data_IF_012143799083
#
_entry.id   IF_012143799083
#
_cell.length_a   1.000
_cell.length_b   1.000
_cell.length_c   1.000
_cell.angle_alpha   90.00
_cell.angle_beta   90.00
_cell.angle_gamma   90.00
#
_symmetry.space_group_name_H-M   'P 1'
#
loop_
_entity.id
_entity.type
_entity.pdbx_description
1 polymer ?
#
# COMPACT_ATOMS: atom_id res chain seq x y z
N UNK A 1 7.81 -2.97 -4.34
CA UNK A 1 6.55 -1.80 -3.84
C UNK A 1 5.01 -2.11 -4.75
N UNK A 2 5.35 -1.86 -5.87
CA UNK A 2 3.86 -2.55 -6.16
C UNK A 2 3.12 -3.50 -6.28
N UNK A 3 4.31 -4.75 -6.10
CA UNK A 3 3.88 -6.18 -6.37
C UNK A 3 3.17 -6.49 -4.50
N UNK A 4 3.83 -5.97 -3.85
CA UNK A 4 3.14 -6.01 -2.63
C UNK A 4 1.95 -5.17 -2.10
N UNK A 5 1.56 -4.26 -2.78
CA UNK A 5 0.51 -3.33 -3.04
C UNK A 5 -0.95 -4.10 -3.64
N UNK A 6 -0.47 -4.39 -4.96
CA UNK A 6 -1.28 -5.35 -5.60
C UNK A 6 -1.63 -6.49 -5.20
N UNK A 7 -0.74 -7.44 -4.67
CA UNK A 7 -1.12 -8.65 -3.79
C UNK A 7 -1.83 -8.44 -2.51
N UNK A 8 -1.58 -7.34 -1.81
CA UNK A 8 -2.35 -6.35 -0.56
C UNK A 8 -3.64 -6.57 -0.65
N UNK A 9 -4.07 -5.72 -2.09
CA UNK A 9 -5.06 -4.94 -2.61
C UNK A 9 -6.04 -6.30 -3.02
N UNK A 10 -5.74 -7.24 -3.57
CA UNK A 10 -6.31 -8.47 -3.95
C UNK A 10 -6.55 -9.75 -2.90
N UNK A 11 -5.87 -9.94 -2.20
CA UNK A 11 -5.88 -10.51 -0.56
C UNK A 11 -7.32 -9.64 0.01
N UNK A 12 -7.03 -8.47 0.20
CA UNK A 12 -7.85 -7.56 1.07
C UNK A 12 -9.56 -7.48 0.73
N UNK A 13 -9.79 -7.72 -1.06
CA UNK A 13 -10.77 -7.99 -1.78
C UNK A 13 -11.45 -9.56 -1.69
N UNK A 14 -10.52 -10.09 -1.83
CA UNK A 14 -11.04 -11.61 -1.16
C UNK A 14 -12.19 -11.71 -0.49
N UNK A 15 -12.24 -11.37 0.53
CA UNK A 15 -13.34 -11.07 1.80
C UNK A 15 -14.65 -10.67 1.23
N UNK A 16 -14.44 -9.93 0.26
CA UNK A 16 -15.97 -9.27 -0.39
C UNK A 16 -16.39 -10.29 -1.35
N UNK A 17 -15.69 -10.93 -2.17
CA UNK A 17 -16.18 -12.26 -3.02
C UNK A 17 -15.92 -13.76 -2.73
N UNK A 18 -16.73 -14.04 -2.06
CA UNK A 18 -16.20 -15.67 -1.36
C UNK A 18 -16.48 -16.66 -2.24
N UNK A 19 -17.19 -16.08 -3.12
CA UNK A 19 -17.72 -17.47 -4.81
C UNK A 19 -16.67 -17.13 -5.57
N UNK A 20 -15.67 -16.57 -5.42
CA UNK A 20 -14.90 -15.88 -6.85
C UNK A 20 -13.47 -16.34 -6.43
N UNK A 21 -13.13 -17.23 -5.38
CA UNK A 21 -12.07 -17.73 -4.48
C UNK A 21 -10.71 -17.50 -5.99
N UNK A 22 -9.69 -17.22 -4.56
CA UNK A 22 -8.24 -16.51 -4.70
C UNK A 22 -7.32 -17.48 -5.90
N UNK A 23 -7.85 -17.16 -7.48
CA UNK A 23 -7.55 -17.73 -8.52
C UNK A 23 -6.11 -17.55 -8.97
N UNK A 24 -5.33 -17.92 -9.03
CA UNK A 24 -3.73 -17.54 -9.51
C UNK A 24 -3.48 -16.89 -10.81
N UNK A 25 -5.35 -17.56 -11.88
CA UNK A 25 -5.34 -16.76 -13.12
C UNK A 25 -5.44 -15.19 -12.38
N UNK A 26 -6.36 -14.87 -11.48
CA UNK A 26 -7.18 -13.47 -11.40
C UNK A 26 -5.76 -12.53 -10.57
N UNK A 27 -5.13 -13.30 -9.70
CA UNK A 27 -3.22 -12.39 -9.50
C UNK A 27 -2.74 -12.44 -10.95
N UNK A 28 -2.42 -13.32 -11.88
CA UNK A 28 -1.95 -12.80 -12.96
C UNK A 28 -2.19 -12.02 -13.85
N UNK A 29 -3.41 -12.21 -14.28
CA UNK A 29 -4.56 -10.98 -15.14
C UNK A 29 -4.00 -9.80 -14.55
N UNK A 30 -4.07 -9.33 -13.06
CA UNK A 30 -4.30 -8.27 -12.03
C UNK A 30 -3.04 -7.88 -12.34
N UNK A 31 -1.84 -8.57 -12.18
CA UNK A 31 -0.65 -8.07 -12.65
C UNK A 31 0.17 -8.03 -13.87
N UNK A 32 -0.65 -8.66 -14.75
CA UNK A 32 -0.46 -8.07 -16.15
C UNK A 32 -1.13 -7.21 -16.81
N UNK A 33 -2.16 -6.73 -15.88
CA UNK A 33 -3.10 -5.61 -16.68
C UNK A 33 -2.12 -4.72 -15.74
N UNK A 34 -1.92 -4.36 -14.58
CA UNK A 34 -1.10 -3.06 -13.87
C UNK A 34 0.38 -3.21 -14.50
N UNK A 35 0.19 -3.87 -14.86
CA UNK A 35 2.01 -4.30 -15.91
C UNK A 35 1.67 -2.90 -17.22
N UNK A 36 0.71 -3.60 -17.94
CA UNK A 36 0.24 -3.39 -19.25
C UNK A 36 -0.23 -1.50 -19.27
N UNK A 37 -1.18 -1.21 -18.22
CA UNK A 37 -0.95 0.16 -18.09
C UNK A 37 0.18 1.03 -17.40
N UNK A 38 0.77 -0.07 -16.14
CA UNK A 38 2.26 0.89 -16.32
C UNK A 38 2.70 1.65 -17.38
N UNK A 39 3.39 0.47 -18.45
CA UNK A 39 3.85 0.74 -19.74
C UNK A 39 3.10 1.67 -20.51
N UNK A 40 2.01 1.65 -20.68
CA UNK A 40 0.99 2.80 -21.56
C UNK A 40 1.41 4.09 -20.87
N UNK A 41 1.32 4.38 -19.58
CA UNK A 41 1.55 5.33 -18.73
C UNK A 41 2.91 6.56 -19.03
N UNK A 42 4.34 5.30 -19.33
CA UNK A 42 5.40 5.74 -19.43
C UNK A 42 5.23 7.04 -20.06
N UNK A 43 5.29 6.86 -21.78
CA UNK A 43 4.82 8.15 -22.60
C UNK A 43 4.10 9.42 -22.18
N UNK A 44 3.32 9.16 -21.46
CA UNK A 44 2.55 10.39 -20.68
C UNK A 44 2.84 10.68 -19.45
N UNK A 45 4.18 10.77 -19.30
CA UNK A 45 5.13 11.15 -18.54
C UNK A 45 4.45 10.99 -16.47
N UNK A 46 3.31 9.71 -16.55
CA UNK A 46 2.44 9.60 -15.60
C UNK A 46 3.25 8.54 -14.84
N UNK A 47 3.31 8.89 -13.54
CA UNK A 47 3.99 7.72 -12.58
C UNK A 47 3.28 6.32 -12.34
N UNK A 48 3.93 5.39 -12.55
CA UNK A 48 2.96 4.07 -12.59
C UNK A 48 2.49 4.35 -11.30
N UNK A 49 1.06 3.42 -11.33
CA UNK A 49 -0.19 3.38 -10.50
C UNK A 49 -0.52 2.33 -10.33
N UNK A 50 -0.64 2.03 -8.90
CA UNK A 50 -1.33 0.62 -8.46
C UNK A 50 -2.45 0.10 -8.04
N UNK A 51 -3.50 -0.58 -7.69
CA UNK A 51 -4.46 -0.68 -7.11
C UNK A 51 -4.89 -0.02 -5.45
N UNK A 52 -5.79 0.69 -5.58
CA UNK A 52 -5.58 1.72 -4.42
C UNK A 52 -6.34 0.90 -3.35
N UNK A 53 -5.49 0.06 -2.22
CA UNK A 53 -6.38 -0.95 -1.14
C UNK A 53 -6.93 0.13 -0.20
N UNK A 54 -7.05 1.60 -0.37
CA UNK A 54 -8.04 2.25 0.44
C UNK A 54 -9.59 2.34 0.03
N UNK A 55 -9.48 1.74 -1.11
CA UNK A 55 -10.88 1.57 -1.61
C UNK A 55 -11.40 0.32 -0.60
N UNK A 56 -10.73 -0.58 -0.35
CA UNK A 56 -11.19 -1.91 0.57
C UNK A 56 -11.95 -1.14 1.75
N UNK A 57 -11.63 -0.03 2.32
CA UNK A 57 -12.08 0.58 3.27
C UNK A 57 -13.06 0.76 3.21
N UNK A 58 -13.93 1.16 2.11
CA UNK A 58 -15.11 2.11 1.46
C UNK A 58 -15.86 0.94 1.73
N UNK A 59 -15.54 -0.19 0.54
CA UNK A 59 -16.38 -1.32 0.61
C UNK A 59 -16.67 -2.15 2.08
N UNK A 60 -15.96 -2.24 3.25
CA UNK A 60 -15.47 -2.45 4.08
C UNK A 60 -16.68 -1.66 5.15
N UNK A 61 -16.80 -0.46 4.70
CA UNK A 61 -17.97 0.51 5.69
C UNK A 61 -19.52 0.57 4.86
N UNK A 62 -19.60 0.80 3.63
CA UNK A 62 -20.51 0.65 2.68
C UNK A 62 -21.36 -0.31 2.58
N UNK A 63 -20.26 -1.91 2.60
CA UNK A 63 -21.03 -2.68 1.85
C UNK A 63 -21.64 -3.28 0.92
N UNK A 64 -21.45 -2.19 -0.17
CA UNK A 64 -21.50 -1.77 -1.62
C UNK A 64 -20.61 -2.34 -2.87
N UNK A 65 -20.82 -3.54 -3.40
CA UNK A 65 -19.64 -4.32 -4.18
C UNK A 65 -20.34 -4.61 -4.94
N UNK A 66 -20.90 -3.83 -6.07
CA UNK A 66 -21.35 -3.41 -7.21
C UNK A 66 -20.41 -2.34 -7.96
N UNK A 67 -19.81 -2.70 -9.50
CA UNK A 67 -19.26 -1.78 -10.20
C UNK A 67 -19.55 -0.11 -10.43
N UNK A 68 -21.01 0.12 -10.04
CA UNK A 68 -21.17 1.38 -9.74
C UNK A 68 -20.48 2.68 -9.22
N UNK A 69 -20.30 2.32 -8.03
CA UNK A 69 -19.97 3.58 -7.58
C UNK A 69 -18.08 3.89 -7.87
N UNK A 70 -17.52 2.80 -8.35
CA UNK A 70 -16.60 2.82 -9.12
C UNK A 70 -16.30 3.63 -10.30
N UNK A 71 -17.40 3.24 -11.42
CA UNK A 71 -17.83 3.66 -12.38
C UNK A 71 -17.84 5.55 -12.09
N UNK A 72 -18.44 5.38 -11.45
CA UNK A 72 -19.25 7.27 -10.74
C UNK A 72 -17.69 7.73 -10.21
N UNK A 73 -16.81 7.29 -9.59
CA UNK A 73 -15.57 8.10 -8.43
C UNK A 73 -14.56 8.40 -9.75
N UNK A 74 -14.74 7.24 -10.93
CA UNK A 74 -13.71 7.21 -12.12
C UNK A 74 -14.04 8.77 -13.28
N UNK A 75 -15.55 9.13 -13.12
CA UNK A 75 -15.51 9.38 -14.00
C UNK A 75 -15.68 11.20 -13.24
N UNK A 76 -16.24 11.24 -12.25
CA UNK A 76 -16.00 12.21 -11.23
C UNK A 76 -14.34 12.85 -10.80
N UNK A 77 -13.68 11.83 -11.08
CA UNK A 77 -12.48 12.23 -11.31
C UNK A 77 -11.82 13.02 -12.40
N UNK A 78 -12.21 12.26 -13.74
CA UNK A 78 -12.26 12.79 -14.95
C UNK A 78 -12.77 14.19 -15.17
N UNK A 79 -13.94 14.23 -14.66
CA UNK A 79 -14.23 15.21 -15.12
C UNK A 79 -13.58 16.69 -14.04
N UNK A 80 -13.19 16.34 -12.71
CA UNK A 80 -12.42 17.15 -12.20
C UNK A 80 -10.65 17.20 -12.76
N UNK A 81 -10.29 16.61 -13.47
CA UNK A 81 -8.76 16.67 -14.29
C UNK A 81 -9.35 17.31 -15.99
N UNK A 82 -10.30 17.29 -16.31
CA UNK A 82 -10.39 17.92 -17.26
C UNK A 82 -11.00 19.49 -17.09
N UNK A 83 -11.49 19.48 -16.74
CA UNK A 83 -11.96 21.21 -16.35
C UNK A 83 -11.39 22.00 -15.39
N UNK A 84 -10.06 22.72 -15.56
CA UNK A 84 -9.41 23.52 -15.00
C UNK A 84 -10.01 24.62 -14.14
N UNK A 85 -11.27 24.66 -13.97
CA UNK A 85 -11.69 25.87 -13.06
C UNK A 85 -12.11 24.67 -11.68
N UNK A 86 -12.48 23.64 -11.72
CA UNK A 86 -12.39 22.37 -10.82
C UNK A 86 -10.91 21.94 -10.56
N UNK A 87 -10.55 21.69 -11.18
CA UNK A 87 -8.89 21.30 -10.65
C UNK A 87 -8.44 22.65 -10.13
N UNK A 88 -8.52 24.43 -10.06
CA UNK A 88 -8.32 25.39 -9.72
C UNK A 88 -8.93 25.37 -7.98
N UNK A 89 -9.93 24.70 -7.61
CA UNK A 89 -10.93 25.10 -6.97
C UNK A 89 -10.51 24.34 -5.53
N UNK A 90 -9.70 22.98 -6.31
CA UNK A 90 -9.01 21.90 -5.25
C UNK A 90 -8.05 22.14 -4.58
N UNK A 91 -7.19 23.25 -5.65
CA UNK A 91 -5.52 23.23 -5.45
C UNK A 91 -5.82 24.60 -4.27
N UNK A 92 -6.50 25.05 -4.34
CA UNK A 92 -6.90 26.44 -3.36
C UNK A 92 -6.85 25.51 -1.50
N UNK A 93 -7.41 24.21 -1.47
CA UNK A 93 -7.54 23.38 -0.48
C UNK A 93 -6.44 23.96 0.77
N UNK A 94 -6.35 23.99 1.76
CA UNK A 94 -5.60 24.12 2.98
C UNK A 94 -4.67 22.72 3.23
N UNK A 95 -3.50 23.24 3.48
CA UNK A 95 -2.96 21.72 3.75
C UNK A 95 -3.51 20.86 4.95
N UNK A 96 -4.02 21.40 5.70
CA UNK A 96 -5.17 20.89 6.77
C UNK A 96 -5.72 19.91 6.76
N UNK A 97 -6.34 20.48 5.62
CA UNK A 97 -7.79 19.62 4.88
C UNK A 97 -7.32 18.19 4.00
N UNK A 98 -6.56 18.84 3.25
CA UNK A 98 -6.01 17.82 2.83
C UNK A 98 -5.28 16.47 3.64
N UNK A 99 -4.71 16.82 4.44
CA UNK A 99 -3.96 16.03 5.83
C UNK A 99 -4.99 15.37 6.33
N UNK A 100 -5.96 15.90 6.92
CA UNK A 100 -7.36 15.23 7.44
C UNK A 100 -7.83 14.30 6.45
N UNK A 101 -8.55 14.40 5.15
CA UNK A 101 -8.89 13.38 4.22
C UNK A 101 -7.87 12.16 3.89
N UNK A 102 -6.37 12.23 3.99
CA UNK A 102 -5.61 11.49 3.75
C UNK A 102 -5.44 10.43 5.58
N UNK A 103 -5.65 11.41 6.33
CA UNK A 103 -5.95 10.35 7.51
C UNK A 103 -7.21 9.58 7.43
N UNK A 104 -8.52 8.91 6.72
CA UNK A 104 -9.38 8.80 6.74
C UNK A 104 -8.81 7.60 5.80
N UNK A 105 -8.41 8.12 4.88
CA UNK A 105 -7.52 6.82 4.28
C UNK A 105 -6.86 5.64 4.78
N UNK A 106 -6.29 6.36 5.39
CA UNK A 106 -5.36 5.65 6.24
C UNK A 106 -5.76 4.95 7.52
N UNK A 107 -6.83 5.40 8.21
CA UNK A 107 -7.69 4.24 9.07
C UNK A 107 -8.14 2.89 8.25
N UNK A 108 -8.56 2.86 7.21
CA UNK A 108 -8.52 1.04 6.76
C UNK A 108 -7.45 0.46 6.61
N UNK A 109 -6.56 1.14 6.13
CA UNK A 109 -5.43 0.61 5.54
C UNK A 109 -4.65 0.30 7.06
N UNK A 110 -4.37 0.65 8.14
CA UNK A 110 -4.62 0.38 9.62
C UNK A 110 -5.08 -0.61 9.85
N UNK A 111 -6.26 -0.25 10.27
CA UNK A 111 -7.28 -1.72 10.49
C UNK A 111 -7.26 -2.90 9.21
N UNK A 112 -6.94 -2.76 7.98
CA UNK A 112 -6.59 -4.13 7.25
C UNK A 112 -4.84 -4.37 7.72
N UNK A 113 -4.32 -3.93 8.09
CA UNK A 113 -3.16 -4.44 8.46
C UNK A 113 -3.08 -5.05 9.76
N UNK A 114 -3.57 -4.42 10.92
CA UNK A 114 -4.12 -5.41 12.19
C UNK A 114 -4.31 -6.71 12.11
N UNK A 115 -5.92 -6.43 11.40
CA UNK A 115 -6.30 -7.98 11.43
C UNK A 115 -5.52 -9.00 10.24
N UNK A 116 -4.77 -8.45 9.55
CA UNK A 116 -3.50 -9.32 8.82
C UNK A 116 -2.72 -10.12 9.90
N UNK A 117 -2.23 -9.54 10.76
CA UNK A 117 -1.58 -9.48 12.10
C UNK A 117 -1.83 -10.11 12.89
N UNK A 118 -3.34 -10.07 13.27
CA UNK A 118 -4.24 -10.85 14.55
C UNK A 118 -4.49 -12.14 13.84
N UNK A 119 -4.31 -13.19 12.41
CA UNK A 119 -4.07 -14.10 11.96
C UNK A 119 -2.85 -14.91 12.44
N UNK A 120 -2.05 -14.01 13.04
CA UNK A 120 -0.41 -14.84 13.51
C UNK A 120 -1.39 -15.24 14.95
N UNK A 121 -0.54 -16.26 15.41
CA UNK A 121 -0.30 -16.90 16.92
C UNK A 121 0.31 -15.52 17.45
N UNK A 122 -0.08 -15.37 19.00
CA UNK A 122 0.53 -14.45 19.84
C UNK A 122 1.44 -15.07 20.63
N UNK A 123 2.58 -15.12 19.71
CA UNK A 123 3.70 -15.78 20.68
C UNK A 123 5.03 -14.71 20.56
N UNK A 124 5.75 -14.78 21.51
CA UNK A 124 6.64 -13.55 22.14
C UNK A 124 7.97 -13.49 20.72
N UNK A 125 8.33 -14.95 19.76
CA UNK A 125 8.39 -15.10 18.45
C UNK A 125 7.98 -14.07 17.42
N UNK A 126 6.36 -14.15 17.16
CA UNK A 126 5.95 -13.92 16.15
C UNK A 126 5.66 -11.88 15.74
N UNK A 127 5.86 -11.48 17.67
CA UNK A 127 5.56 -10.13 18.07
C UNK A 127 6.99 -9.67 17.45
N UNK A 128 8.12 -10.17 17.56
CA UNK A 128 9.96 -9.92 17.28
C UNK A 128 9.59 -9.72 15.62
N UNK A 129 9.25 -10.98 15.22
CA UNK A 129 9.41 -11.36 13.65
C UNK A 129 8.85 -9.87 13.12
N UNK A 130 7.52 -9.72 13.56
CA UNK A 130 6.80 -8.13 13.39
C UNK A 130 6.97 -6.71 13.43
N UNK A 131 7.65 -6.72 15.00
CA UNK A 131 8.08 -5.72 15.41
C UNK A 131 9.34 -5.25 15.05
N UNK A 132 10.50 -5.84 15.16
CA UNK A 132 11.64 -5.57 14.36
C UNK A 132 11.93 -4.67 13.17
N UNK A 133 11.36 -5.75 12.07
CA UNK A 133 11.50 -4.75 10.82
C UNK A 133 10.43 -3.83 10.70
N UNK A 134 9.57 -3.50 11.51
CA UNK A 134 8.65 -2.14 11.40
C UNK A 134 9.04 -0.91 11.91
N UNK A 135 9.51 -0.94 13.25
CA UNK A 135 10.41 -0.06 14.10
C UNK A 135 11.75 0.21 13.56
N UNK A 136 12.65 -0.51 12.69
CA UNK A 136 13.80 -0.33 12.05
C UNK A 136 13.30 0.57 10.78
N UNK A 137 12.32 0.18 10.15
CA UNK A 137 11.56 0.32 8.67
C UNK A 137 11.04 2.28 9.23
N UNK A 138 10.34 2.38 10.29
CA UNK A 138 9.88 3.79 10.80
C UNK A 138 11.27 5.30 11.33
N UNK A 139 12.09 4.20 11.68
CA UNK A 139 13.19 4.66 12.30
C UNK A 139 13.45 5.50 11.25
N UNK A 140 14.34 4.70 10.36
CA UNK A 140 15.04 5.19 9.14
C UNK A 140 14.36 5.96 8.47
N UNK A 141 12.87 6.20 8.07
CA UNK A 141 11.87 7.41 7.78
C UNK A 141 11.98 8.28 8.48
N UNK A 142 12.55 8.40 10.18
CA UNK A 142 12.47 9.42 10.78
C UNK A 142 13.65 10.09 10.48
N UNK A 143 14.99 9.77 9.92
CA UNK A 143 16.17 10.53 10.10
C UNK A 143 16.00 11.32 9.36
N UNK A 144 16.86 12.34 9.92
CA UNK A 144 17.27 13.56 8.52
C UNK A 144 18.05 13.90 7.49
N UNK A 145 17.58 14.20 6.51
CA UNK A 145 18.15 14.04 5.21
C UNK A 145 19.95 14.05 5.02
N UNK A 146 20.02 15.18 6.34
CA UNK A 146 21.93 15.30 6.01
C UNK A 146 22.20 13.94 6.46
N UNK A 147 22.01 12.58 6.82
CA UNK A 147 22.71 11.53 7.20
C UNK A 147 22.28 10.69 6.27
N UNK A 148 21.78 11.07 5.22
CA UNK A 148 21.41 10.48 3.83
C UNK A 148 21.83 11.32 3.06
N UNK A 149 22.46 11.98 3.29
CA UNK A 149 23.14 12.91 2.09
C UNK A 149 24.39 12.38 1.77
N UNK A 150 25.52 12.10 3.28
CA UNK A 150 26.77 11.13 3.07
C UNK A 150 27.07 10.14 1.88
N UNK A 151 25.54 9.22 1.58
CA UNK A 151 25.52 7.80 1.36
C UNK A 151 25.27 7.96 0.14
N UNK A 152 26.51 6.89 -0.64
CA UNK A 152 26.04 6.50 -2.47
C UNK A 152 24.70 7.34 -2.87
N UNK A 153 24.63 7.42 -3.71
CA UNK A 153 23.16 7.95 -4.76
C UNK A 153 22.45 6.01 -5.24
N UNK A 154 23.03 5.30 -5.03
CA UNK A 154 22.37 4.34 -5.16
C UNK A 154 21.79 4.01 -4.08
N UNK A 155 22.24 3.72 -2.76
CA UNK A 155 21.68 3.29 -1.73
C UNK A 155 20.87 4.51 -1.02
N UNK A 156 20.85 5.65 -1.21
CA UNK A 156 20.04 6.88 -1.08
C UNK A 156 18.52 6.60 -0.79
N UNK A 157 18.02 6.68 -1.64
CA UNK A 157 16.78 6.10 -2.27
C UNK A 157 15.91 4.95 -1.69
N UNK A 158 17.10 3.48 -1.16
CA UNK A 158 16.48 2.64 -0.65
C UNK A 158 16.34 2.72 0.94
N UNK A 159 17.55 3.83 1.17
CA UNK A 159 17.52 3.94 2.65
C UNK A 159 16.38 5.30 3.45
N UNK A 160 16.08 6.12 2.01
CA UNK A 160 14.83 7.01 2.17
C UNK A 160 13.85 6.34 2.22
N UNK A 161 13.55 5.13 2.51
CA UNK A 161 12.03 4.38 1.96
C UNK A 161 12.01 3.47 3.05
N UNK A 162 11.68 4.16 4.32
CA UNK A 162 11.39 3.14 5.82
C UNK A 162 10.83 1.73 5.13
N UNK A 163 9.47 1.79 4.10
CA UNK A 163 8.84 0.60 3.89
C UNK A 163 9.59 -0.66 3.54
N UNK A 164 9.73 -0.29 2.67
CA UNK A 164 11.29 -0.87 1.57
C UNK A 164 12.25 -1.70 2.67
N UNK A 165 12.70 -0.70 3.45
CA UNK A 165 13.77 -1.62 4.28
C UNK A 165 13.16 -2.06 5.16
N UNK A 166 11.70 -1.85 6.16
CA UNK A 166 11.26 -2.81 6.93
C UNK A 166 11.23 -4.43 6.17
N UNK A 167 10.27 -4.06 4.57
CA UNK A 167 9.99 -5.55 3.83
C UNK A 167 11.06 -6.35 3.41
N UNK A 168 12.30 -5.52 3.35
CA UNK A 168 13.78 -6.31 3.14
C UNK A 168 14.11 -6.72 4.69
N UNK A 169 14.23 -6.51 5.54
CA UNK A 169 14.81 -6.48 6.90
C UNK A 169 13.91 -8.34 6.88
N UNK A 170 12.55 -7.85 7.04
CA UNK A 170 11.38 -8.79 7.47
C UNK A 170 11.82 -10.06 6.59
N UNK A 171 12.14 -10.27 5.27
CA UNK A 171 12.64 -11.20 4.20
C UNK A 171 13.75 -11.55 4.88
N UNK A 172 14.65 -10.93 5.15
CA UNK A 172 16.04 -11.06 5.55
C UNK A 172 15.93 -12.15 6.58
N UNK A 173 15.32 -11.48 8.05
CA UNK A 173 15.55 -12.36 9.35
C UNK A 173 14.61 -13.56 8.92
N UNK A 174 13.33 -13.54 8.13
CA UNK A 174 12.24 -15.12 8.07
C UNK A 174 13.58 -15.36 7.32
N UNK A 175 14.71 -15.65 6.20
CA UNK A 175 15.24 -16.51 5.91
C UNK A 175 16.56 -16.94 6.19
N UNK A 176 17.33 -15.76 7.41
CA UNK A 176 18.45 -16.52 8.07
C UNK A 176 18.27 -16.97 9.40
N UNK A 177 17.16 -16.50 10.15
CA UNK A 177 16.60 -16.73 11.62
C UNK A 177 15.85 -17.75 11.37
N UNK A 178 16.10 -19.01 12.22
CA UNK A 178 15.50 -20.32 12.02
C UNK A 178 14.60 -20.19 13.48
N UNK A 179 14.05 -19.28 13.46
CA UNK A 179 12.83 -19.05 13.97
C UNK A 179 11.90 -20.42 15.02
N UNK A 180 11.89 -21.56 13.83
CA UNK A 180 11.42 -22.62 14.75
C UNK A 180 12.40 -23.49 15.82
N UNK A 181 13.52 -22.94 16.03
CA UNK A 181 14.39 -24.00 16.70
C UNK A 181 14.42 -22.75 18.42
N UNK A 182 13.85 -21.50 17.86
CA UNK A 182 13.90 -20.61 18.90
C UNK A 182 12.64 -20.93 19.97
N UNK A 183 12.81 -21.81 21.34
CA UNK A 183 11.75 -22.03 22.07
C UNK A 183 11.12 -20.59 22.65
N UNK A 184 9.22 -20.89 22.57
CA UNK A 184 8.72 -19.77 23.12
C UNK A 184 8.78 -19.50 24.40
#
# INVERSE_FOLDING_TARGET
MNITNTYGAIRGTDVFYPQQGASNSRYRRSFIISGLMALITVPLSVVPFSPFVSSIGLLTQTGETSRQPFIIGCLCCLLVGLFTPLTHFFTTLPLPISSAVMLVSYLPLLYSAYRSVKQLPSTARNIYRLALPLFVGIFLMGLPPVYLQTLPLTIRPLLGNGLLIGVLLAVVMENFIPWDRIKS
#
